data_IF_636810375018
#
_entry.id   IF_636810375018
#
_cell.length_a   1.000
_cell.length_b   1.000
_cell.length_c   1.000
_cell.angle_alpha   90.00
_cell.angle_beta   90.00
_cell.angle_gamma   90.00
#
_symmetry.space_group_name_H-M   'P 1'
#
loop_
_entity.id
_entity.type
_entity.pdbx_description
1 polymer ?
#
# COMPACT_ATOMS: atom_id res chain seq x y z
N UNK A 1 -37.01 -48.75 71.65
CA UNK A 1 -37.01 -48.08 72.48
C UNK A 1 -35.83 -46.52 72.82
N UNK A 2 -35.98 -45.27 72.47
CA UNK A 2 -35.60 -44.08 73.07
C UNK A 2 -34.16 -44.07 73.47
N UNK A 3 -33.55 -43.14 73.40
CA UNK A 3 -33.48 -41.53 72.83
C UNK A 3 -32.43 -41.09 72.93
N UNK A 4 -31.69 -39.92 72.05
CA UNK A 4 -31.04 -39.03 72.31
C UNK A 4 -29.87 -39.13 73.51
N UNK A 5 -29.12 -38.43 72.89
CA UNK A 5 -28.13 -37.00 72.88
C UNK A 5 -26.65 -36.93 72.27
N UNK A 6 -26.80 -35.65 71.68
CA UNK A 6 -25.22 -34.85 71.10
C UNK A 6 -24.71 -34.20 72.43
N UNK A 7 -23.63 -32.95 71.88
CA UNK A 7 -23.24 -33.20 70.22
C UNK A 7 -21.24 -32.87 70.75
N UNK A 8 -20.22 -32.53 69.80
CA UNK A 8 -19.01 -31.90 70.19
C UNK A 8 -18.15 -31.38 69.11
N UNK A 9 -18.58 -30.71 67.48
CA UNK A 9 -17.69 -29.59 67.95
C UNK A 9 -15.97 -29.83 67.17
N UNK A 10 -15.71 -29.77 65.79
CA UNK A 10 -14.55 -29.38 65.03
C UNK A 10 -14.49 -29.32 63.66
N UNK A 11 -14.64 -28.81 63.08
CA UNK A 11 -13.86 -27.81 62.48
C UNK A 11 -13.16 -28.07 61.12
N UNK A 12 -13.83 -27.89 60.45
CA UNK A 12 -13.25 -27.26 58.62
C UNK A 12 -13.62 -26.84 57.94
N UNK A 13 -13.70 -25.25 57.86
CA UNK A 13 -14.66 -24.71 56.42
C UNK A 13 -13.31 -24.40 55.45
N UNK A 14 -13.12 -24.76 54.59
CA UNK A 14 -12.24 -24.96 53.47
C UNK A 14 -13.02 -23.83 52.40
N UNK A 15 -12.62 -22.49 52.79
CA UNK A 15 -12.74 -21.59 51.91
C UNK A 15 -12.46 -21.34 50.72
N UNK A 16 -12.50 -22.43 49.53
CA UNK A 16 -11.82 -22.10 48.42
C UNK A 16 -12.42 -20.79 47.00
N UNK A 17 -11.55 -20.06 47.86
CA UNK A 17 -11.09 -18.88 46.78
C UNK A 17 -11.55 -19.18 45.05
N UNK A 18 -12.53 -19.25 44.18
CA UNK A 18 -12.84 -19.18 42.84
C UNK A 18 -12.01 -18.11 42.38
N UNK A 19 -10.15 -17.53 42.08
CA UNK A 19 -9.85 -16.50 41.33
C UNK A 19 -10.18 -16.88 39.95
N UNK A 20 -11.49 -16.24 39.18
CA UNK A 20 -11.53 -16.11 38.50
C UNK A 20 -10.65 -14.55 37.28
N UNK A 21 -9.82 -15.28 37.05
CA UNK A 21 -8.68 -14.78 36.09
C UNK A 21 -9.72 -14.31 35.08
N UNK A 22 -9.87 -12.95 35.07
CA UNK A 22 -10.72 -12.22 33.88
C UNK A 22 -9.19 -11.90 32.84
N UNK A 23 -9.42 -12.65 32.00
CA UNK A 23 -8.37 -12.24 31.12
C UNK A 23 -8.76 -11.07 30.45
N UNK A 24 -7.92 -10.02 30.69
CA UNK A 24 -8.55 -8.92 29.55
C UNK A 24 -7.41 -9.24 28.42
N UNK A 25 -8.30 -9.60 27.44
CA UNK A 25 -7.59 -9.08 25.98
C UNK A 25 -7.69 -7.98 25.54
N UNK A 26 -6.18 -8.15 25.50
CA UNK A 26 -5.67 -6.71 25.31
C UNK A 26 -6.07 -6.26 24.01
N UNK A 27 -6.64 -5.47 24.05
CA UNK A 27 -7.19 -4.29 22.96
C UNK A 27 -5.59 -3.92 22.40
N UNK A 28 -5.82 -4.71 20.93
CA UNK A 28 -4.49 -4.40 19.92
C UNK A 28 -4.78 -3.03 19.99
N UNK A 29 -3.50 -2.33 20.15
CA UNK A 29 -3.47 -0.48 20.03
C UNK A 29 -4.00 -0.59 18.00
N UNK A 30 -4.59 0.03 17.65
CA UNK A 30 -4.49 0.06 16.28
C UNK A 30 -2.95 0.46 15.70
N UNK A 31 -1.91 -0.49 15.19
CA UNK A 31 -0.70 -0.44 14.84
C UNK A 31 -1.18 0.74 13.94
N UNK A 32 -0.15 2.01 14.06
CA UNK A 32 -0.40 3.49 13.00
C UNK A 32 0.26 2.83 11.89
N UNK A 33 0.00 2.63 10.97
CA UNK A 33 0.30 2.60 9.59
C UNK A 33 1.54 2.93 9.10
N UNK A 34 2.75 1.70 9.06
CA UNK A 34 3.91 2.36 9.00
C UNK A 34 4.36 3.00 7.80
N UNK A 35 3.57 3.78 6.62
CA UNK A 35 3.03 4.36 6.04
C UNK A 35 2.62 5.73 6.07
N UNK A 36 3.33 7.11 5.27
CA UNK A 36 2.92 8.04 5.60
C UNK A 36 2.65 8.42 4.22
N UNK A 37 1.54 9.41 4.10
CA UNK A 37 1.28 9.56 2.65
C UNK A 37 0.69 11.12 2.16
N UNK A 38 1.56 11.63 1.73
CA UNK A 38 1.22 13.29 1.40
C UNK A 38 0.89 13.60 -0.28
N UNK A 39 -0.28 13.65 -0.49
CA UNK A 39 -0.88 14.47 -1.57
C UNK A 39 -1.35 15.22 -1.48
N UNK A 40 -1.90 15.70 -2.94
CA UNK A 40 -2.90 16.83 -2.70
C UNK A 40 -4.49 16.93 -2.32
N UNK A 41 -3.96 17.72 -0.97
CA UNK A 41 -5.92 17.39 -0.07
C UNK A 41 -7.22 18.16 -0.82
N UNK A 42 -7.78 17.39 -1.23
CA UNK A 42 -8.83 17.45 -2.07
C UNK A 42 -9.34 17.75 -3.40
N UNK A 43 -8.46 16.91 -3.94
CA UNK A 43 -8.27 16.34 -5.60
C UNK A 43 -8.45 14.55 -5.58
N UNK A 44 -7.59 14.57 -4.83
CA UNK A 44 -7.32 13.23 -4.67
C UNK A 44 -6.91 12.43 -3.99
N UNK A 45 -8.01 10.78 -3.40
CA UNK A 45 -7.72 10.27 -2.31
C UNK A 45 -7.10 9.16 -2.62
N UNK A 46 -6.33 9.06 -1.44
CA UNK A 46 -5.18 8.02 -1.43
C UNK A 46 -5.36 6.73 -0.13
N UNK A 47 -5.44 5.50 -0.29
CA UNK A 47 -5.65 4.50 0.16
C UNK A 47 -4.23 3.43 0.59
N UNK A 48 -4.28 2.92 1.77
CA UNK A 48 -3.15 2.63 1.68
C UNK A 48 -3.31 1.05 2.34
N UNK A 49 -3.50 -0.08 1.68
CA UNK A 49 -3.91 -1.45 1.82
C UNK A 49 -2.38 -2.44 2.27
N UNK A 50 -1.66 -2.47 3.74
CA UNK A 50 -1.17 -3.44 3.43
C UNK A 50 -1.37 -4.73 3.32
N UNK A 51 -0.32 -5.60 3.13
CA UNK A 51 -0.63 -7.28 2.90
C UNK A 51 0.55 -7.93 2.99
N UNK A 52 0.32 -9.24 3.68
CA UNK A 52 1.39 -10.16 3.10
C UNK A 52 2.65 -10.16 1.70
N UNK A 53 3.91 -9.48 2.39
CA UNK A 53 5.14 -9.37 1.16
C UNK A 53 4.58 -8.30 0.32
N UNK A 54 3.57 -7.51 0.68
CA UNK A 54 3.20 -6.25 -0.38
C UNK A 54 2.15 -5.10 0.17
N UNK A 55 2.07 -4.28 -0.65
CA UNK A 55 1.01 -3.28 0.10
C UNK A 55 0.86 -2.51 -1.26
N UNK A 56 -0.20 -2.27 -1.43
CA UNK A 56 -0.97 -1.30 -2.27
C UNK A 56 -1.55 0.21 -1.83
N UNK A 57 -1.13 1.13 -2.87
CA UNK A 57 -1.33 2.30 -2.69
C UNK A 57 -2.87 2.54 -4.05
N UNK A 58 -3.51 3.08 -3.18
CA UNK A 58 -5.10 2.88 -4.24
C UNK A 58 -5.54 4.55 -4.21
N UNK A 59 -4.95 5.01 -5.64
CA UNK A 59 -5.02 6.68 -6.31
C UNK A 59 -6.48 6.77 -6.45
N UNK A 60 -7.00 7.58 -5.99
CA UNK A 60 -8.56 8.37 -6.79
C UNK A 60 -8.29 9.60 -7.08
N UNK A 61 -7.96 10.18 -8.78
CA UNK A 61 -7.65 11.78 -8.59
C UNK A 61 -9.38 11.94 -9.42
N UNK A 62 -9.53 13.22 -8.86
CA UNK A 62 -10.99 13.75 -9.72
C UNK A 62 -10.10 15.01 -10.78
N UNK A 63 -9.21 15.26 -10.67
CA UNK A 63 -8.65 15.96 -12.04
C UNK A 63 -7.86 15.59 -13.13
N UNK A 64 -7.12 14.16 -12.63
CA UNK A 64 -6.84 13.64 -14.01
C UNK A 64 -4.87 14.04 -14.01
N UNK A 65 -4.61 14.76 -12.66
CA UNK A 65 -3.09 15.28 -12.76
C UNK A 65 -3.34 15.43 -11.05
N UNK A 66 -2.10 15.15 -10.65
CA UNK A 66 -1.54 15.16 -9.72
C UNK A 66 -0.47 14.53 -8.85
N UNK A 67 0.13 14.90 -7.78
CA UNK A 67 1.65 14.12 -7.14
C UNK A 67 1.07 13.67 -6.05
N UNK A 68 1.80 12.83 -5.61
CA UNK A 68 1.64 11.92 -4.25
C UNK A 68 3.22 11.75 -3.37
N UNK A 69 3.63 12.01 -2.51
CA UNK A 69 4.29 11.66 -1.74
C UNK A 69 4.52 10.45 -0.61
N UNK A 70 5.42 9.65 -0.81
CA UNK A 70 4.81 8.32 0.50
C UNK A 70 6.28 8.01 0.90
N UNK A 71 6.48 7.80 2.28
CA UNK A 71 7.58 7.45 3.04
C UNK A 71 6.94 6.32 3.85
N UNK A 72 7.85 5.56 4.19
CA UNK A 72 7.83 4.82 5.58
C UNK A 72 9.39 5.39 6.15
N UNK A 73 8.45 4.86 7.73
CA UNK A 73 9.04 5.19 8.74
C UNK A 73 10.27 4.77 8.96
N UNK A 74 10.07 3.03 8.82
CA UNK A 74 11.52 2.22 9.42
C UNK A 74 11.01 1.60 8.44
N UNK A 75 12.32 -0.02 7.93
CA UNK A 75 12.40 -0.56 7.96
C UNK A 75 12.23 -0.86 5.92
N UNK A 76 12.85 -2.10 5.49
CA UNK A 76 12.57 -2.36 4.07
C UNK A 76 11.23 -2.38 3.62
N UNK A 77 10.97 -1.99 1.83
CA UNK A 77 10.05 -1.99 1.65
C UNK A 77 9.56 -3.39 1.50
N UNK A 78 8.04 -3.81 1.91
CA UNK A 78 7.75 -5.13 1.13
C UNK A 78 8.12 -5.89 -0.44
N UNK A 79 8.28 -6.76 -0.43
CA UNK A 79 8.37 -7.59 -1.87
C UNK A 79 8.19 -7.33 -3.11
N UNK A 80 6.67 -6.36 -3.15
CA UNK A 80 5.62 -5.93 -3.69
C UNK A 80 5.20 -5.06 -3.55
N UNK A 81 5.31 -3.68 -3.87
CA UNK A 81 4.69 -2.07 -3.76
C UNK A 81 4.32 -1.69 -5.06
N UNK A 82 3.10 -1.79 -5.02
CA UNK A 82 2.01 -1.30 -6.10
C UNK A 82 0.96 -0.14 -6.17
N UNK A 83 1.25 0.84 -7.02
CA UNK A 83 0.31 1.76 -7.04
C UNK A 83 -1.09 1.51 -8.26
N UNK A 84 -1.90 1.70 -7.72
CA UNK A 84 -3.41 1.75 -8.42
C UNK A 84 -4.08 3.27 -8.48
N UNK A 85 -3.78 3.66 -10.16
CA UNK A 85 -4.49 4.71 -10.38
C UNK A 85 -5.70 4.50 -10.85
N UNK A 86 -6.64 4.95 -10.48
CA UNK A 86 -8.03 5.05 -11.04
C UNK A 86 -8.47 6.29 -11.62
N UNK A 87 -8.04 6.13 -12.95
CA UNK A 87 -8.30 7.12 -14.11
C UNK A 87 -8.72 6.80 -15.31
N UNK A 88 -9.39 7.85 -15.96
CA UNK A 88 -9.80 7.65 -17.31
C UNK A 88 -9.06 6.96 -18.61
N UNK A 89 -8.14 7.69 -18.57
CA UNK A 89 -6.50 6.81 -19.05
C UNK A 89 -5.55 7.89 -18.73
N UNK A 90 -4.46 6.86 -18.21
CA UNK A 90 -3.21 6.88 -18.26
C UNK A 90 -2.30 7.86 -19.26
N UNK A 91 -2.04 9.23 -19.43
CA UNK A 91 -0.94 9.67 -20.58
C UNK A 91 -0.01 9.38 -20.05
N UNK A 92 0.77 10.04 -18.84
CA UNK A 92 1.86 9.73 -18.10
C UNK A 92 2.08 9.93 -16.79
N UNK A 93 3.32 8.82 -15.96
CA UNK A 93 3.38 8.78 -14.80
C UNK A 93 4.95 8.86 -14.86
N UNK A 94 5.41 9.78 -13.62
CA UNK A 94 6.78 9.54 -12.92
C UNK A 94 6.75 8.85 -11.72
N UNK A 95 7.64 8.32 -11.61
CA UNK A 95 8.13 7.95 -10.39
C UNK A 95 9.73 8.20 -9.73
N UNK A 96 9.86 8.93 -8.60
CA UNK A 96 11.01 9.63 -8.03
C UNK A 96 11.30 8.88 -7.06
N UNK A 97 12.47 7.88 -6.60
CA UNK A 97 13.30 7.58 -5.50
C UNK A 97 14.79 7.97 -5.39
N UNK A 98 15.09 8.82 -4.41
CA UNK A 98 16.09 9.09 -4.22
C UNK A 98 16.66 10.10 -5.36
N UNK A 99 17.86 10.01 -6.04
CA UNK A 99 18.36 10.80 -7.39
C UNK A 99 17.81 9.59 -8.44
N UNK A 100 17.24 8.96 -8.68
CA UNK A 100 16.81 8.10 -9.60
C UNK A 100 15.45 8.54 -10.39
N UNK A 101 14.77 8.94 -11.27
CA UNK A 101 13.63 9.05 -11.84
C UNK A 101 13.20 7.89 -12.79
N UNK A 102 11.96 7.66 -12.83
CA UNK A 102 11.79 6.74 -14.26
C UNK A 102 10.25 6.93 -14.37
N UNK A 103 10.78 8.02 -15.82
CA UNK A 103 9.27 8.09 -16.31
C UNK A 103 8.87 6.85 -17.27
N UNK A 104 7.46 7.20 -17.88
CA UNK A 104 6.69 6.65 -18.83
C UNK A 104 5.31 7.36 -19.41
N UNK A 105 5.41 6.75 -20.92
CA UNK A 105 4.36 7.51 -21.48
C UNK A 105 3.43 5.89 -22.13
N UNK A 106 1.82 6.28 -21.58
CA UNK A 106 1.30 5.28 -21.61
C UNK A 106 0.27 5.95 -23.31
N UNK A 107 -0.04 5.15 -23.80
CA UNK A 107 -0.42 5.43 -25.24
C UNK A 107 -2.13 5.06 -25.01
N UNK A 108 -3.34 5.87 -25.15
CA UNK A 108 -4.43 5.45 -25.25
C UNK A 108 -5.18 4.15 -25.69
N UNK A 109 -3.70 3.26 -26.21
CA UNK A 109 -4.59 2.53 -27.05
C UNK A 109 -3.52 0.93 -26.83
N UNK A 110 -3.17 1.47 -25.62
CA UNK A 110 -1.81 0.47 -25.11
C UNK A 110 -2.00 -0.04 -23.92
N UNK A 111 -2.18 -1.76 -23.78
CA UNK A 111 -2.30 -1.96 -22.24
C UNK A 111 -1.15 -2.65 -21.70
N UNK A 112 0.11 -1.76 -22.18
CA UNK A 112 1.36 -1.78 -20.96
C UNK A 112 1.86 -0.56 -21.83
N UNK A 113 3.02 -0.20 -21.31
CA UNK A 113 3.86 0.82 -21.30
C UNK A 113 4.82 1.15 -22.73
N UNK A 114 4.61 1.68 -23.04
CA UNK A 114 4.91 2.02 -25.04
C UNK A 114 6.47 2.88 -24.88
N UNK A 115 6.82 3.75 -23.75
CA UNK A 115 7.99 4.67 -23.71
C UNK A 115 8.30 4.98 -22.35
N UNK A 116 9.63 3.89 -21.98
CA UNK A 116 10.10 4.20 -20.73
C UNK A 116 11.46 4.89 -20.53
N UNK A 117 11.78 5.83 -19.92
CA UNK A 117 13.10 6.51 -19.65
C UNK A 117 13.63 6.52 -18.56
N UNK A 118 14.87 6.24 -18.18
CA UNK A 118 15.25 6.69 -16.38
C UNK A 118 16.47 7.76 -16.08
N UNK A 119 16.48 8.33 -15.62
CA UNK A 119 17.21 9.61 -15.13
C UNK A 119 17.99 9.10 -13.69
N UNK A 120 19.10 8.18 -14.13
CA UNK A 120 20.01 8.20 -12.90
C UNK A 120 21.03 8.90 -12.26
N UNK A 121 21.49 8.47 -10.81
CA UNK A 121 22.43 9.92 -10.59
C UNK A 121 23.83 10.19 -11.54
N UNK A 122 24.15 11.39 -11.84
CA UNK A 122 24.91 11.79 -12.48
C UNK A 122 24.88 11.90 -13.94
N UNK A 123 23.51 11.64 -14.48
CA UNK A 123 23.00 11.91 -15.88
C UNK A 123 22.62 13.23 -15.91
N UNK A 124 22.32 13.69 -17.01
CA UNK A 124 21.90 15.09 -17.49
C UNK A 124 20.58 15.22 -18.18
N UNK A 125 20.37 13.89 -18.46
CA UNK A 125 19.00 13.95 -19.64
C UNK A 125 18.72 12.42 -19.33
N UNK A 126 17.25 12.31 -19.84
CA UNK A 126 16.79 10.22 -19.53
C UNK A 126 17.35 9.77 -20.57
N UNK A 127 17.71 8.42 -20.25
CA UNK A 127 17.59 7.35 -20.92
C UNK A 127 16.73 6.00 -21.17
N UNK A 128 16.69 5.42 -22.48
CA UNK A 128 15.97 4.02 -22.50
C UNK A 128 17.41 3.35 -21.78
N UNK A 129 16.81 2.33 -20.94
CA UNK A 129 17.62 1.15 -20.16
C UNK A 129 17.35 0.13 -20.52
N UNK A 130 18.17 -0.73 -21.04
CA UNK A 130 18.25 -2.57 -21.01
C UNK A 130 18.10 -3.19 -19.89
N UNK A 131 18.39 -2.20 -18.09
CA UNK A 131 18.44 -2.92 -16.80
C UNK A 131 16.94 -2.92 -16.58
N UNK A 132 16.52 -4.06 -16.27
CA UNK A 132 15.54 -4.22 -15.77
C UNK A 132 15.11 -3.85 -14.82
N UNK A 133 16.00 -3.59 -13.88
CA UNK A 133 15.68 -3.52 -12.50
C UNK A 133 14.79 -1.79 -12.17
N UNK A 134 15.00 -1.15 -13.38
CA UNK A 134 14.44 -0.06 -13.39
C UNK A 134 12.87 0.02 -13.94
N UNK A 135 12.69 -1.02 -14.34
CA UNK A 135 11.34 -1.21 -15.15
C UNK A 135 10.26 -1.02 -13.79
N UNK A 136 9.13 -0.02 -14.59
CA UNK A 136 8.02 -0.05 -14.02
C UNK A 136 6.98 -1.18 -14.45
N UNK A 137 6.05 -1.95 -14.34
CA UNK A 137 5.31 -3.02 -14.89
C UNK A 137 3.98 -2.75 -14.82
N UNK A 138 3.28 -1.88 -16.16
CA UNK A 138 1.47 -1.87 -15.79
C UNK A 138 0.82 -3.29 -16.01
N UNK A 139 -0.14 -3.11 -15.82
CA UNK A 139 -1.33 -3.56 -16.29
C UNK A 139 -2.52 -2.64 -15.90
N UNK A 140 -3.59 -3.06 -17.20
CA UNK A 140 -4.55 -2.29 -16.95
C UNK A 140 -5.92 -3.21 -16.43
N UNK A 141 -6.20 -2.67 -15.42
CA UNK A 141 -7.89 -3.64 -14.54
C UNK A 141 -8.68 -2.68 -14.82
N UNK A 142 -10.12 -3.70 -15.77
CA UNK A 142 -11.20 -3.03 -16.09
C UNK A 142 -12.50 -4.08 -15.33
N UNK A 143 -13.21 -3.59 -14.71
CA UNK A 143 -14.22 -4.53 -13.58
C UNK A 143 -14.86 -5.33 -14.69
N UNK A 144 -15.24 -4.76 -16.03
CA UNK A 144 -15.46 -5.99 -17.16
C UNK A 144 -14.75 -6.84 -17.79
N UNK A 145 -13.57 -6.46 -17.62
CA UNK A 145 -12.43 -7.21 -18.32
C UNK A 145 -11.67 -6.92 -19.45
N UNK A 146 -12.50 -6.07 -20.10
CA UNK A 146 -12.47 -4.71 -21.49
C UNK A 146 -11.22 -3.73 -20.66
N UNK A 147 -10.43 -3.85 -21.63
CA UNK A 147 -9.16 -2.90 -21.32
C UNK A 147 -8.96 -1.91 -22.25
N UNK A 148 -10.40 -1.31 -22.96
CA UNK A 148 -10.97 -0.30 -23.43
C UNK A 148 -10.55 1.35 -22.76
N UNK A 149 -9.79 2.15 -23.63
CA UNK A 149 -9.56 3.32 -22.70
C UNK A 149 -10.52 4.10 -23.61
N UNK A 150 -11.08 4.91 -23.19
CA UNK A 150 -11.10 5.37 -21.74
C UNK A 150 -12.14 4.47 -20.95
N UNK A 151 -11.24 3.92 -19.53
CA UNK A 151 -11.62 3.22 -18.24
C UNK A 151 -13.11 3.63 -17.59
N UNK A 152 -13.80 3.12 -17.57
CA UNK A 152 -15.12 3.38 -17.09
C UNK A 152 -15.27 3.30 -15.57
N UNK A 153 -14.75 2.11 -15.25
CA UNK A 153 -15.06 1.42 -14.03
C UNK A 153 -13.44 0.47 -13.90
N UNK A 154 -11.95 1.13 -13.31
CA UNK A 154 -10.91 0.63 -13.67
C UNK A 154 -9.99 1.06 -12.41
N UNK A 155 -8.46 0.94 -13.21
CA UNK A 155 -7.83 1.04 -12.91
C UNK A 155 -6.59 0.78 -13.71
N UNK A 156 -5.15 1.75 -13.61
CA UNK A 156 -4.07 1.25 -13.95
C UNK A 156 -2.81 0.80 -12.69
N UNK A 157 -2.45 -0.53 -12.84
CA UNK A 157 -1.63 -0.71 -11.68
C UNK A 157 -0.42 -0.93 -12.04
N UNK A 158 0.06 -0.08 -11.55
CA UNK A 158 1.60 -0.28 -11.60
C UNK A 158 2.92 -0.85 -10.75
N UNK A 159 3.96 -1.75 -10.73
CA UNK A 159 4.28 -1.99 -10.08
C UNK A 159 5.61 -1.28 -10.12
N UNK A 160 6.27 -0.78 -8.75
CA UNK A 160 7.42 -0.15 -8.42
C UNK A 160 8.29 -0.88 -9.12
N UNK A 161 9.85 0.04 -9.16
CA UNK A 161 10.67 -1.08 -10.14
C UNK A 161 11.81 -1.81 -8.58
N UNK A 162 12.39 -3.17 -9.48
CA UNK A 162 13.06 -3.63 -8.55
C UNK A 162 14.53 -2.65 -7.76
N UNK A 163 15.12 -1.69 -8.03
CA UNK A 163 15.83 -1.03 -8.03
C UNK A 163 15.32 -0.16 -6.58
N UNK A 164 14.05 0.10 -6.41
CA UNK A 164 13.77 1.01 -5.69
C UNK A 164 13.55 0.14 -4.25
N UNK A 165 12.73 -1.14 -4.52
CA UNK A 165 12.24 -2.15 -3.65
C UNK A 165 13.49 -2.96 -2.89
N UNK A 166 14.87 -2.97 -3.78
CA UNK A 166 15.97 -3.38 -3.09
C UNK A 166 17.24 -2.55 -2.85
N UNK A 167 17.00 -1.46 -3.60
CA UNK A 167 17.66 -0.14 -3.07
C UNK A 167 18.00 0.54 -1.88
N UNK A 168 16.99 0.42 -1.05
CA UNK A 168 17.17 0.97 0.96
C UNK A 168 16.31 2.65 0.73
N UNK A 169 15.96 2.52 0.09
CA UNK A 169 15.11 3.84 -0.20
C UNK A 169 13.76 4.37 0.47
N UNK A 170 13.69 5.00 1.60
CA UNK A 170 12.65 5.34 2.47
C UNK A 170 11.25 5.71 1.86
N UNK A 171 11.55 6.60 0.73
CA UNK A 171 10.11 7.17 -0.03
C UNK A 171 10.01 7.16 -1.51
N UNK A 172 9.42 7.67 -2.27
CA UNK A 172 8.80 7.77 -3.61
C UNK A 172 8.25 9.04 -3.95
N UNK A 173 8.12 9.62 -4.95
CA UNK A 173 7.34 10.50 -5.80
C UNK A 173 6.64 9.99 -6.67
N UNK A 174 5.47 10.20 -6.76
CA UNK A 174 4.56 9.46 -7.83
C UNK A 174 3.99 11.00 -8.56
N UNK A 175 4.04 11.26 -9.85
CA UNK A 175 3.12 12.08 -10.84
C UNK A 175 3.00 11.58 -11.69
N UNK A 176 1.36 12.16 -11.71
CA UNK A 176 0.81 11.68 -12.82
C UNK A 176 -0.28 12.55 -13.65
N UNK A 177 -0.55 11.82 -15.06
CA UNK A 177 -1.35 12.94 -15.70
C UNK A 177 -2.12 11.83 -16.75
N UNK A 178 -3.39 12.42 -17.08
CA UNK A 178 -4.48 11.83 -17.51
C UNK A 178 -5.15 12.37 -18.90
N UNK A 179 -5.05 11.66 -20.18
CA UNK A 179 -5.15 12.31 -21.47
C UNK A 179 -7.10 12.76 -21.27
N UNK A 180 -7.99 12.70 -20.15
CA UNK A 180 -8.97 13.18 -20.50
C UNK A 180 -9.56 14.02 -19.12
N UNK A 181 -8.44 14.76 -18.57
CA UNK A 181 -8.64 15.70 -17.49
C UNK A 181 -9.59 16.71 -18.27
#
# INVERSE_FOLDING_TARGET
MNSSFTPQWAGLLVLLLLVTGCGAAGAATPESSPYQVNGDKGTDTITVTPGEGQVVFDITSKTGMGRAEISRADGAWPERVEVRLHLPGLESLTVTYGDVEVHTAVPSTAEKFVDQTVLLPGQNAPTRTLDTRYEMALTVVDADGQTDIPLDDGYFAVLLPLDFREGGYTSFTIDWLDFYR
#
